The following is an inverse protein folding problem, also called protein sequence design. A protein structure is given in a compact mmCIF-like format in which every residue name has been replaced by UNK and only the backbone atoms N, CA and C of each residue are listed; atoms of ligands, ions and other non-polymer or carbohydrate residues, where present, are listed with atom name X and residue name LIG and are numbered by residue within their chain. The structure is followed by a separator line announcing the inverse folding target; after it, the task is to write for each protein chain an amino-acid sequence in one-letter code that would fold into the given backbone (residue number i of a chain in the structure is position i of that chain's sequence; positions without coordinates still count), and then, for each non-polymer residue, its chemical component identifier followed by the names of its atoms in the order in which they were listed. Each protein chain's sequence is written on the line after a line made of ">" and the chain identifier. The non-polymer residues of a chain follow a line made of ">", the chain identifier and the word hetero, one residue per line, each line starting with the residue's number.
data_IF_471421563397
#
_entry.id   IF_471421563397
#
_cell.length_a   1.000
_cell.length_b   1.000
_cell.length_c   1.000
_cell.angle_alpha   90.00
_cell.angle_beta   90.00
_cell.angle_gamma   90.00
#
_symmetry.space_group_name_H-M   'P 1'
#
loop_
_entity.id
_entity.type
_entity.pdbx_description
1 polymer ?
#
# COMPACT_ATOMS: atom_id res chain seq x y z
N UNK A 1 2.21 -8.21 9.51
CA UNK A 1 2.57 -6.75 9.00
C UNK A 1 2.65 -5.81 10.30
N UNK A 2 3.04 -4.58 9.88
CA UNK A 2 3.24 -3.46 10.93
C UNK A 2 1.45 -3.07 11.24
N UNK A 3 1.25 -2.10 12.50
CA UNK A 3 0.13 -0.70 12.54
C UNK A 3 0.76 -0.26 11.39
N UNK A 4 -0.31 0.50 10.58
CA UNK A 4 0.36 1.50 9.21
C UNK A 4 -0.61 2.75 9.78
N UNK A 5 -0.60 3.94 9.36
CA UNK A 5 -1.16 4.79 9.09
C UNK A 5 -1.99 5.47 8.25
N UNK A 6 -1.39 5.06 7.02
CA UNK A 6 -2.07 4.89 5.85
C UNK A 6 -3.82 4.12 5.50
N UNK A 7 -4.79 4.50 5.16
CA UNK A 7 -6.31 4.25 5.09
C UNK A 7 -6.53 3.07 3.97
N UNK A 8 -5.57 1.61 3.99
CA UNK A 8 -5.96 0.98 3.23
C UNK A 8 -7.43 0.77 3.08
N UNK A 9 -7.29 0.46 1.48
CA UNK A 9 -8.13 -0.41 1.23
C UNK A 9 -8.88 -1.31 0.47
N UNK A 10 -9.30 -2.53 0.73
CA UNK A 10 -8.99 -3.92 0.04
C UNK A 10 -9.33 -3.43 -1.56
N UNK A 11 -8.71 -4.74 -2.11
CA UNK A 11 -9.08 -4.21 -4.24
C UNK A 11 -10.83 -4.79 -4.38
N UNK A 12 -11.39 -4.15 -5.06
CA UNK A 12 -12.44 -4.61 -5.73
C UNK A 12 -13.06 -2.64 -5.96
N UNK A 13 -14.29 -3.25 -6.51
CA UNK A 13 -14.98 -2.07 -6.96
C UNK A 13 -15.48 -0.84 -6.59
N UNK A 14 -15.16 -1.55 -5.28
CA UNK A 14 -15.95 0.39 -4.13
C UNK A 14 -14.38 1.03 -4.24
N UNK A 15 -13.33 0.72 -4.50
CA UNK A 15 -12.51 1.28 -4.02
C UNK A 15 -12.10 2.19 -5.48
N UNK A 16 -12.01 1.63 -6.80
CA UNK A 16 -12.57 1.81 -8.08
C UNK A 16 -13.24 3.08 -8.17
N UNK A 17 -14.43 2.91 -7.68
CA UNK A 17 -15.85 4.04 -8.03
C UNK A 17 -15.11 4.97 -6.75
N UNK A 18 -14.81 4.60 -5.64
CA UNK A 18 -13.98 5.84 -4.65
C UNK A 18 -12.77 7.23 -5.37
N UNK A 19 -12.67 6.18 -5.87
CA UNK A 19 -10.84 7.24 -6.92
C UNK A 19 -11.65 7.84 -8.24
N UNK A 20 -12.79 7.15 -8.55
CA UNK A 20 -13.79 7.72 -9.94
C UNK A 20 -14.21 9.08 -9.19
N UNK A 21 -15.10 8.81 -8.45
CA UNK A 21 -15.99 10.09 -7.29
C UNK A 21 -14.71 10.78 -7.44
N UNK A 22 -14.37 10.73 -5.84
CA UNK A 22 -12.93 11.81 -5.92
C UNK A 22 -11.55 12.12 -6.25
N UNK A 23 -11.97 11.70 -7.80
CA UNK A 23 -10.99 12.26 -8.98
C UNK A 23 -9.57 11.90 -8.36
N UNK A 24 -9.60 10.74 -7.87
CA UNK A 24 -8.03 10.65 -7.40
C UNK A 24 -7.11 9.91 -7.63
N UNK A 25 -5.72 9.25 -8.16
CA UNK A 25 -5.08 7.98 -8.63
C UNK A 25 -5.19 7.16 -7.67
N UNK A 26 -5.07 6.05 -7.85
CA UNK A 26 -4.79 4.60 -6.80
C UNK A 26 -3.82 4.70 -6.52
N UNK A 27 -3.48 4.71 -5.77
CA UNK A 27 -1.76 3.84 -4.80
C UNK A 27 -1.80 2.72 -4.93
N UNK A 28 -1.42 1.57 -5.64
CA UNK A 28 -1.77 0.20 -5.60
C UNK A 28 -0.49 -0.16 -5.02
N UNK A 29 -0.37 -1.22 -3.94
CA UNK A 29 0.70 -1.31 -3.27
C UNK A 29 0.08 -3.09 -3.17
N UNK A 30 1.10 -3.98 -3.20
CA UNK A 30 0.50 -5.72 -3.95
C UNK A 30 1.85 -6.02 -2.40
N UNK A 31 1.55 -6.40 -1.66
CA UNK A 31 2.55 -6.95 -0.41
C UNK A 31 2.31 -8.68 -0.50
N UNK A 32 3.01 -9.10 0.34
CA UNK A 32 3.32 -10.33 0.77
C UNK A 32 3.65 -10.58 2.19
N UNK A 33 3.38 -11.30 3.00
CA UNK A 33 3.64 -11.26 4.02
C UNK A 33 4.53 -11.83 4.57
N UNK A 34 5.40 -12.95 3.59
CA UNK A 34 7.01 -13.30 3.29
C UNK A 34 7.97 -12.32 2.77
N UNK A 35 7.06 -10.98 2.64
CA UNK A 35 8.15 -9.95 1.66
C UNK A 35 8.54 -9.35 2.59
N UNK A 36 9.95 -9.05 2.55
CA UNK A 36 11.47 -8.27 3.95
C UNK A 36 10.51 -6.98 3.88
N UNK A 37 10.90 -6.34 2.44
CA UNK A 37 10.82 -4.84 2.08
C UNK A 37 9.15 -4.33 2.64
N UNK A 38 8.42 -5.57 2.46
CA UNK A 38 6.57 -5.16 2.68
C UNK A 38 7.05 -4.39 4.04
N UNK A 39 7.52 -5.56 4.74
CA UNK A 39 7.79 -4.82 6.26
C UNK A 39 8.53 -3.73 6.60
N UNK A 40 9.17 -3.74 5.92
CA UNK A 40 10.30 -2.63 6.15
C UNK A 40 9.61 -1.01 5.61
N UNK A 41 9.05 -0.98 4.87
CA UNK A 41 7.60 0.11 4.41
C UNK A 41 6.98 -0.02 5.03
N UNK A 42 5.99 -0.72 5.92
CA UNK A 42 5.51 -0.66 7.17
C UNK A 42 5.94 -0.23 8.32
N UNK A 43 6.70 -1.14 8.77
CA UNK A 43 7.62 -1.04 10.00
C UNK A 43 8.81 -0.13 10.46
N UNK A 44 9.92 0.15 9.19
CA UNK A 44 11.19 0.07 9.29
C UNK A 44 12.21 -0.68 9.62
N UNK A 45 13.50 -0.67 9.45
CA UNK A 45 14.43 -1.11 10.47
C UNK A 45 14.92 -0.17 12.01
N UNK A 46 14.81 -1.24 12.76
CA UNK A 46 15.65 -0.89 14.09
C UNK A 46 16.68 -0.26 14.32
N UNK A 47 17.26 0.80 13.97
CA UNK A 47 18.26 1.66 14.66
C UNK A 47 19.31 1.86 13.00
N UNK A 48 17.95 2.06 12.01
CA UNK A 48 18.48 2.43 10.79
C UNK A 48 17.52 3.96 10.49
N UNK A 49 18.80 5.10 10.42
CA UNK A 49 18.30 6.45 10.03
C UNK A 49 17.35 6.59 8.75
N UNK A 50 17.28 5.81 7.97
CA UNK A 50 17.51 5.84 6.25
C UNK A 50 15.89 4.74 6.24
N UNK A 51 15.66 4.09 6.78
CA UNK A 51 14.56 3.24 6.58
C UNK A 51 13.74 2.94 7.65
N UNK A 52 12.44 4.36 8.10
CA UNK A 52 12.16 5.00 8.94
C UNK A 52 10.50 3.99 9.08
N UNK A 53 10.04 3.46 7.99
CA UNK A 53 8.87 2.81 8.00
C UNK A 53 7.88 3.99 7.19
N UNK A 54 8.04 4.15 6.04
CA UNK A 54 7.41 4.93 5.49
C UNK A 54 6.07 5.45 5.39
N UNK A 55 5.02 3.79 5.86
CA UNK A 55 3.51 3.78 5.74
C UNK A 55 3.54 4.07 7.23
N UNK A 56 3.90 4.25 7.65
CA UNK A 56 3.45 4.58 9.67
C UNK A 56 4.18 5.94 10.09
N UNK A 57 4.56 6.63 8.53
CA UNK A 57 5.50 7.92 8.85
C UNK A 57 4.10 8.79 8.50
N UNK A 58 3.44 9.55 10.03
CA UNK A 58 2.11 10.38 9.97
C UNK A 58 2.16 11.24 8.73
N UNK A 59 3.32 12.15 8.23
CA UNK A 59 2.95 12.90 7.55
C UNK A 59 3.10 12.00 6.06
N UNK A 60 4.05 11.27 5.31
CA UNK A 60 3.92 10.43 4.64
C UNK A 60 2.16 9.98 4.78
N UNK A 61 2.01 9.31 5.43
CA UNK A 61 0.64 8.81 5.83
C UNK A 61 -0.70 9.68 5.55
N UNK A 62 -0.41 10.97 5.64
CA UNK A 62 -1.46 12.08 5.61
C UNK A 62 -0.98 12.48 3.57
N UNK A 63 -0.32 12.38 3.22
CA UNK A 63 0.16 12.83 1.88
C UNK A 63 -0.68 11.81 1.47
N UNK A 64 -0.44 10.32 1.59
CA UNK A 64 -1.11 9.42 0.56
C UNK A 64 -2.88 9.24 1.01
N UNK A 65 -3.14 9.71 1.96
CA UNK A 65 -4.44 9.54 2.15
C UNK A 65 -5.09 10.77 1.58
N UNK A 66 -4.18 11.93 1.59
CA UNK A 66 -4.78 13.10 0.78
C UNK A 66 -5.45 13.23 -0.56
N UNK A 67 -4.04 12.54 -1.48
CA UNK A 67 -4.13 12.40 -2.60
C UNK A 67 -4.07 11.20 -3.10
N UNK A 68 -4.23 10.47 -2.53
CA UNK A 68 -4.14 8.44 -3.50
C UNK A 68 -5.72 8.31 -2.57
N UNK A 69 -6.36 6.82 -3.24
CA UNK A 69 -6.87 6.06 -2.99
C UNK A 69 -6.09 4.94 -2.43
N UNK A 70 -5.59 4.71 -1.58
CA UNK A 70 -4.47 3.63 -0.74
C UNK A 70 -5.05 2.15 -1.38
N UNK A 71 -5.01 1.95 -2.19
CA UNK A 71 -5.31 -0.02 -2.14
C UNK A 71 -3.97 -0.78 -1.49
N UNK A 72 -4.31 -2.31 -1.10
CA UNK A 72 -3.14 -2.77 -0.56
C UNK A 72 -3.81 -4.19 -0.71
N UNK A 73 -3.05 -4.99 -1.91
CA UNK A 73 -3.60 -6.26 -2.09
C UNK A 73 -2.46 -7.44 -1.51
N UNK A 74 -2.93 -8.25 -1.01
CA UNK A 74 -2.07 -9.18 -0.69
C UNK A 74 -1.44 -10.74 -1.61
N UNK A 75 -0.56 -10.41 -2.33
CA UNK A 75 -0.40 -11.31 -3.65
C UNK A 75 -0.68 -13.21 -3.59
N UNK A 76 -0.49 -13.45 -2.43
CA UNK A 76 -0.86 -14.71 -2.06
C UNK A 76 -2.26 -15.36 -2.19
N UNK A 77 -3.01 -14.20 -1.55
CA UNK A 77 -4.33 -13.99 -1.95
C UNK A 77 -5.20 -13.89 -3.36
N UNK A 78 -4.63 -13.11 -3.97
CA UNK A 78 -4.64 -12.52 -4.96
C UNK A 78 -3.56 -12.34 -5.92
N UNK A 79 -3.31 -13.89 -6.65
CA UNK A 79 -1.59 -13.81 -7.74
C UNK A 79 -2.16 -13.22 -8.95
N UNK A 80 -3.48 -13.25 -9.65
CA UNK A 80 -3.88 -12.93 -10.57
C UNK A 80 -3.70 -10.94 -10.70
N UNK A 81 -4.12 -10.68 -9.65
CA UNK A 81 -3.55 -8.74 -9.53
C UNK A 81 -2.10 -8.67 -9.69
N UNK A 82 -1.36 -9.08 -8.99
CA UNK A 82 0.63 -9.44 -9.04
C UNK A 82 1.36 -10.00 -10.34
N UNK A 83 0.44 -10.62 -10.95
CA UNK A 83 0.88 -11.42 -12.25
C UNK A 83 0.58 -10.02 -12.91
N UNK A 84 -0.68 -9.33 -13.25
CA UNK A 84 -0.98 -8.33 -14.65
C UNK A 84 -0.04 -7.02 -13.77
N UNK A 85 0.16 -6.33 -12.78
CA UNK A 85 0.58 -5.43 -12.32
C UNK A 85 1.93 -5.32 -12.15
N UNK A 86 2.14 -5.93 -11.57
CA UNK A 86 3.85 -6.31 -10.76
C UNK A 86 4.96 -7.74 -12.05
N UNK A 87 4.59 -8.25 -12.51
CA UNK A 87 5.15 -9.13 -13.02
C UNK A 87 5.28 -9.03 -14.60
N UNK A 88 4.46 -8.27 -15.41
CA UNK A 88 4.60 -7.87 -16.94
C UNK A 88 3.67 -7.07 -17.33
N UNK A 89 2.83 -6.34 -17.18
CA UNK A 89 1.47 -5.60 -17.85
C UNK A 89 1.09 -6.71 -19.13
#
# INVERSE_FOLDING_TARGET
>A
MGETRVQWREWGEAAFREAQEQDKPILLSISATWCHWCHVMDRGIPGDPIHTGTYSDPEIAEIINSYFIPIRVDTDRRPDINARYNMGG
#
